data_IF_800421427670
#
_entry.id   IF_800421427670
#
_cell.length_a   1.000
_cell.length_b   1.000
_cell.length_c   1.000
_cell.angle_alpha   90.00
_cell.angle_beta   90.00
_cell.angle_gamma   90.00
#
_symmetry.space_group_name_H-M   'P 1'
#
loop_
_entity.id
_entity.type
_entity.pdbx_description
1 polymer ?
#
# COMPACT_ATOMS: atom_id res chain seq x y z
N UNK A 1 -13.83 46.81 -10.45
CA UNK A 1 -13.19 46.25 -9.52
C UNK A 1 -12.35 47.26 -8.12
N UNK A 2 -12.11 48.43 -8.52
CA UNK A 2 -11.82 49.28 -7.60
C UNK A 2 -12.26 50.18 -6.67
N UNK A 3 -14.01 50.20 -7.15
CA UNK A 3 -14.99 50.65 -6.47
C UNK A 3 -15.35 49.84 -4.90
N UNK A 4 -15.74 48.70 -5.17
CA UNK A 4 -15.83 47.83 -4.38
C UNK A 4 -14.88 47.09 -3.42
N UNK A 5 -13.39 46.96 -3.73
CA UNK A 5 -12.08 46.78 -2.60
C UNK A 5 -11.90 48.44 -2.46
N UNK A 6 -12.21 49.22 -2.85
CA UNK A 6 -12.31 50.63 -1.55
C UNK A 6 -13.04 50.64 -0.68
N UNK A 7 -14.26 50.24 -0.88
CA UNK A 7 -15.52 50.28 0.08
C UNK A 7 -15.55 49.28 1.27
N UNK A 8 -14.45 48.24 0.60
CA UNK A 8 -14.58 46.71 1.72
C UNK A 8 -13.07 47.10 2.47
N UNK A 9 -12.52 48.36 2.05
CA UNK A 9 -11.57 48.88 3.28
C UNK A 9 -11.32 49.94 4.21
N UNK A 10 -12.66 50.53 4.01
CA UNK A 10 -13.39 51.93 4.02
C UNK A 10 -13.67 51.81 5.90
N UNK A 11 -13.51 52.61 6.39
CA UNK A 11 -14.16 52.70 8.06
C UNK A 11 -15.71 52.94 8.55
N UNK A 12 -16.67 52.33 8.75
CA UNK A 12 -18.22 51.73 8.96
C UNK A 12 -18.81 53.36 8.84
N UNK A 13 -17.68 54.02 9.27
CA UNK A 13 -18.39 55.58 10.14
C UNK A 13 -18.44 56.64 7.89
N UNK A 14 -17.85 55.79 7.15
CA UNK A 14 -17.59 56.22 6.03
C UNK A 14 -18.18 55.76 5.32
N UNK A 15 -18.84 54.70 5.79
CA UNK A 15 -20.06 53.91 4.91
C UNK A 15 -21.41 54.59 5.11
N UNK A 16 -21.62 55.26 5.56
CA UNK A 16 -23.00 56.56 5.77
C UNK A 16 -23.01 57.53 5.04
N UNK A 17 -21.99 58.08 4.09
CA UNK A 17 -21.76 58.35 3.03
C UNK A 17 -22.25 58.38 1.86
N UNK A 18 -23.01 57.21 1.49
CA UNK A 18 -23.19 56.79 0.62
C UNK A 18 -24.98 56.86 0.97
N UNK A 19 -25.65 56.74 -0.57
CA UNK A 19 -27.00 56.70 -0.43
C UNK A 19 -27.47 55.19 -0.52
N UNK A 20 -28.82 54.97 -0.01
CA UNK A 20 -28.89 53.76 0.23
C UNK A 20 -29.14 53.19 -0.65
N UNK A 21 -29.27 53.70 -2.25
CA UNK A 21 -29.20 52.65 -3.65
C UNK A 21 -27.76 52.66 -3.94
N UNK A 22 -26.80 53.11 -3.67
CA UNK A 22 -25.17 53.22 -4.05
C UNK A 22 -25.27 51.86 -2.70
N UNK A 23 -25.15 51.61 -1.51
CA UNK A 23 -25.09 50.99 -1.00
C UNK A 23 -25.88 49.34 -1.23
N UNK A 24 -27.22 49.35 -2.21
CA UNK A 24 -27.72 47.94 -2.48
C UNK A 24 -26.85 47.80 -3.73
N UNK A 25 -26.25 48.31 -4.65
CA UNK A 25 -25.71 48.09 -5.49
C UNK A 25 -23.95 47.45 -5.29
N UNK A 26 -23.28 48.11 -4.29
CA UNK A 26 -22.44 47.34 -3.20
C UNK A 26 -22.88 45.89 -3.58
N UNK A 27 -23.83 45.68 -2.31
CA UNK A 27 -24.10 44.51 -1.59
C UNK A 27 -24.57 43.81 -2.74
N UNK A 28 -24.98 43.92 -3.81
CA UNK A 28 -25.67 42.70 -5.19
C UNK A 28 -23.91 42.78 -6.04
N UNK A 29 -22.96 44.00 -6.24
CA UNK A 29 -21.68 43.42 -6.72
C UNK A 29 -21.20 42.46 -5.91
N UNK A 30 -21.43 42.90 -4.14
CA UNK A 30 -20.40 41.76 -3.20
C UNK A 30 -21.26 40.01 -3.50
N UNK A 31 -22.09 40.25 -3.40
CA UNK A 31 -23.00 38.70 -3.66
C UNK A 31 -22.28 38.23 -4.96
N UNK A 32 -22.50 38.80 -6.27
CA UNK A 32 -21.93 38.33 -7.59
C UNK A 32 -20.43 37.56 -7.84
N UNK A 33 -19.95 38.57 -6.62
CA UNK A 33 -18.11 38.16 -6.41
C UNK A 33 -18.05 37.24 -5.64
N UNK A 34 -18.65 37.06 -4.82
CA UNK A 34 -18.53 35.76 -3.87
C UNK A 34 -19.27 34.74 -4.21
N UNK A 35 -20.34 34.28 -5.09
CA UNK A 35 -20.60 33.82 -6.06
C UNK A 35 -19.98 33.60 -6.71
N UNK A 36 -19.18 33.99 -7.84
CA UNK A 36 -17.70 33.49 -8.36
C UNK A 36 -17.17 32.98 -7.88
N UNK A 37 -16.43 33.77 -6.87
CA UNK A 37 -15.33 33.47 -5.99
C UNK A 37 -15.64 31.74 -5.38
N UNK A 38 -16.17 31.39 -4.87
CA UNK A 38 -16.99 30.39 -4.40
C UNK A 38 -17.26 29.26 -5.47
N UNK A 39 -17.56 29.45 -6.97
CA UNK A 39 -17.39 28.23 -8.02
C UNK A 39 -15.98 28.49 -8.34
N UNK A 40 -15.42 29.41 -8.49
CA UNK A 40 -13.51 29.20 -8.24
C UNK A 40 -12.93 28.03 -7.36
N UNK A 41 -13.25 28.43 -6.11
CA UNK A 41 -13.05 27.63 -5.32
C UNK A 41 -13.38 26.10 -5.07
N UNK A 42 -14.63 26.34 -5.58
CA UNK A 42 -15.02 24.90 -5.57
C UNK A 42 -14.55 23.66 -6.78
N UNK A 43 -14.03 24.80 -7.64
CA UNK A 43 -13.49 23.85 -8.79
C UNK A 43 -12.34 23.29 -8.25
N UNK A 44 -11.23 24.55 -7.96
CA UNK A 44 -10.18 23.97 -7.52
C UNK A 44 -10.12 23.33 -6.78
N UNK A 45 -11.01 23.22 -5.67
CA UNK A 45 -11.03 21.60 -4.34
C UNK A 45 -11.39 20.08 -5.16
N UNK A 46 -12.15 20.39 -6.00
CA UNK A 46 -11.82 19.44 -7.11
C UNK A 46 -10.60 19.13 -7.67
N UNK A 47 -9.93 20.32 -8.46
CA UNK A 47 -8.61 19.48 -8.98
C UNK A 47 -7.67 19.22 -7.93
N UNK A 48 -7.77 19.64 -7.21
CA UNK A 48 -7.00 19.66 -5.56
C UNK A 48 -7.11 17.92 -5.24
N UNK A 49 -8.39 17.14 -5.24
CA UNK A 49 -9.04 16.28 -4.65
C UNK A 49 -8.63 15.31 -6.12
N UNK A 50 -8.48 15.18 -7.67
CA UNK A 50 -7.97 14.98 -8.46
C UNK A 50 -6.51 14.33 -8.18
N UNK A 51 -5.88 15.74 -8.24
CA UNK A 51 -4.61 15.19 -7.86
C UNK A 51 -3.91 14.58 -6.99
N UNK A 52 -4.84 14.45 -5.35
CA UNK A 52 -4.20 13.95 -3.82
C UNK A 52 -4.55 12.67 -4.58
N UNK A 53 -5.96 12.13 -5.25
CA UNK A 53 -5.91 11.11 -5.63
C UNK A 53 -4.61 10.35 -6.58
N UNK A 54 -4.40 11.25 -7.77
CA UNK A 54 -3.34 10.87 -8.87
C UNK A 54 -2.04 10.68 -8.14
N UNK A 55 -1.68 11.48 -6.86
CA UNK A 55 -0.16 11.14 -5.99
C UNK A 55 -0.39 10.26 -5.17
N UNK A 56 -1.52 9.58 -4.92
CA UNK A 56 -1.70 8.20 -3.94
C UNK A 56 -1.51 6.83 -4.93
N UNK A 57 -2.83 7.19 -6.39
CA UNK A 57 -1.92 6.32 -6.98
C UNK A 57 -0.38 5.87 -7.27
N UNK A 58 0.05 6.82 -7.56
CA UNK A 58 1.47 7.02 -8.26
C UNK A 58 2.88 6.71 -7.17
N UNK A 59 2.10 7.11 -5.97
CA UNK A 59 2.64 6.16 -4.74
C UNK A 59 3.16 5.27 -4.39
N UNK A 60 1.46 4.04 -4.57
CA UNK A 60 1.54 2.67 -4.75
C UNK A 60 2.38 2.38 -6.25
N UNK A 61 2.34 2.57 -7.30
CA UNK A 61 2.91 2.31 -8.45
C UNK A 61 4.40 2.47 -7.93
N UNK A 62 4.95 3.46 -7.53
CA UNK A 62 6.60 3.40 -7.04
C UNK A 62 7.19 2.65 -6.32
N UNK A 63 6.02 2.12 -5.03
CA UNK A 63 6.66 1.33 -4.31
C UNK A 63 6.40 -0.31 -5.03
N UNK A 64 5.85 -0.55 -5.95
CA UNK A 64 5.97 -2.01 -6.82
C UNK A 64 7.10 -1.88 -7.68
N UNK A 65 7.52 -0.60 -8.53
CA UNK A 65 8.47 -0.58 -9.26
C UNK A 65 9.89 -0.71 -8.02
N UNK A 66 9.87 -0.29 -6.78
CA UNK A 66 10.87 -0.42 -5.62
C UNK A 66 11.12 -1.69 -5.32
N UNK A 67 10.13 -2.36 -5.38
CA UNK A 67 9.62 -3.75 -4.95
C UNK A 67 10.27 -4.78 -6.21
N UNK A 68 10.04 -4.61 -6.97
CA UNK A 68 10.81 -5.35 -9.00
C UNK A 68 12.15 -5.33 -8.92
N UNK A 69 12.58 -3.92 -8.38
CA UNK A 69 14.20 -3.20 -8.27
C UNK A 69 14.86 -4.08 -7.51
N UNK A 70 13.95 -4.37 -6.45
CA UNK A 70 14.89 -5.20 -5.24
C UNK A 70 14.83 -6.41 -5.48
N UNK A 71 13.94 -7.19 -5.96
CA UNK A 71 13.94 -8.59 -6.52
C UNK A 71 14.75 -8.96 -7.63
N UNK A 72 15.13 -7.94 -8.46
CA UNK A 72 15.89 -8.38 -9.85
C UNK A 72 17.43 -7.74 -8.95
N UNK A 73 17.66 -7.03 -7.87
CA UNK A 73 18.77 -7.23 -7.30
C UNK A 73 19.36 -8.69 -7.10
N UNK A 74 18.13 -9.42 -6.42
CA UNK A 74 18.56 -10.62 -5.79
C UNK A 74 18.59 -11.72 -6.69
N UNK A 75 17.50 -11.62 -8.01
CA UNK A 75 17.81 -12.38 -9.04
C UNK A 75 19.57 -12.28 -9.63
N UNK A 76 19.56 -11.24 -9.87
CA UNK A 76 21.34 -11.15 -10.16
C UNK A 76 21.93 -11.03 -9.22
N UNK A 77 22.57 -12.00 -7.99
CA UNK A 77 23.72 -12.04 -7.41
C UNK A 77 23.08 -13.74 -7.49
N UNK A 78 21.69 -14.23 -7.25
CA UNK A 78 21.90 -15.52 -7.79
C UNK A 78 22.51 -16.17 -9.17
N UNK A 79 21.92 -15.14 -10.46
CA UNK A 79 22.46 -15.93 -11.54
C UNK A 79 23.96 -15.71 -11.48
N UNK A 80 24.31 -14.65 -10.85
CA UNK A 80 26.18 -14.35 -10.60
C UNK A 80 26.77 -15.80 -10.39
N UNK A 81 26.33 -16.11 -8.93
CA UNK A 81 26.45 -17.73 -8.44
C UNK A 81 26.36 -18.54 -8.84
N UNK A 82 25.62 -18.84 -10.11
CA UNK A 82 25.04 -20.18 -10.84
C UNK A 82 26.29 -19.88 -12.09
N UNK A 83 26.21 -18.98 -12.87
CA UNK A 83 27.68 -18.43 -13.47
C UNK A 83 28.84 -19.13 -13.24
N UNK A 84 29.31 -18.67 -12.00
CA UNK A 84 30.55 -19.00 -10.43
C UNK A 84 30.28 -20.95 -10.55
N UNK A 85 29.55 -20.78 -10.35
CA UNK A 85 29.31 -22.26 -9.96
C UNK A 85 29.45 -23.65 -11.39
N UNK A 86 28.93 -22.76 -12.25
CA UNK A 86 28.91 -23.42 -13.88
C UNK A 86 30.59 -23.57 -14.58
N UNK A 87 30.99 -22.18 -14.04
CA UNK A 87 32.65 -22.42 -14.48
C UNK A 87 33.73 -23.43 -13.51
N UNK A 88 33.29 -23.10 -12.27
CA UNK A 88 33.64 -24.60 -11.58
C UNK A 88 33.05 -25.61 -11.79
N UNK A 89 32.27 -26.23 -12.21
CA UNK A 89 31.72 -27.55 -12.46
C UNK A 89 32.66 -28.25 -14.22
N UNK A 90 32.82 -26.66 -15.06
CA UNK A 90 33.42 -27.60 -16.21
C UNK A 90 34.66 -27.14 -16.12
N UNK A 91 35.35 -26.36 -15.27
CA UNK A 91 36.93 -26.81 -14.38
C UNK A 91 37.37 -28.70 -13.83
N UNK A 92 36.03 -28.64 -13.02
CA UNK A 92 36.14 -30.13 -12.93
C UNK A 92 35.82 -31.29 -13.66
N UNK A 93 35.27 -31.27 -14.67
CA UNK A 93 34.79 -31.84 -15.12
C UNK A 93 36.28 -31.98 -16.72
N UNK A 94 36.43 -31.20 -17.13
CA UNK A 94 37.81 -30.69 -17.78
C UNK A 94 39.10 -31.89 -17.18
N UNK A 95 39.01 -31.78 -15.87
CA UNK A 95 40.08 -31.86 -14.83
C UNK A 95 40.14 -33.53 -15.01
N UNK A 96 38.49 -34.08 -14.68
CA UNK A 96 38.40 -34.94 -14.85
C UNK A 96 38.54 -36.23 -16.17
N UNK A 97 38.25 -35.14 -17.62
CA UNK A 97 38.60 -35.31 -18.49
C UNK A 97 40.05 -35.76 -18.68
N UNK A 98 40.70 -34.94 -18.39
CA UNK A 98 42.67 -34.82 -18.50
C UNK A 98 42.82 -36.18 -18.09
N UNK A 99 42.17 -36.33 -16.49
CA UNK A 99 42.65 -37.80 -15.38
C UNK A 99 42.08 -38.90 -16.03
N UNK A 100 41.31 -39.05 -16.87
CA UNK A 100 40.45 -40.21 -17.91
C UNK A 100 41.74 -40.28 -19.10
N UNK A 101 42.30 -39.53 -19.47
CA UNK A 101 42.92 -39.26 -20.72
C UNK A 101 44.15 -40.04 -20.28
N UNK A 102 44.90 -39.51 -19.18
CA UNK A 102 46.34 -39.49 -18.53
C UNK A 102 46.42 -40.96 -17.53
N UNK A 103 45.33 -41.45 -17.60
CA UNK A 103 44.74 -43.09 -17.22
C UNK A 103 45.38 -43.57 -18.26
N UNK A 104 44.34 -43.53 -19.47
CA UNK A 104 44.62 -44.47 -20.53
C UNK A 104 46.18 -43.93 -21.45
N UNK A 105 46.61 -43.34 -21.19
CA UNK A 105 47.85 -42.98 -21.51
C UNK A 105 49.16 -43.85 -20.35
N UNK A 106 48.92 -43.78 -19.25
CA UNK A 106 49.70 -44.45 -18.47
C UNK A 106 49.74 -46.18 -18.30
N UNK A 107 48.34 -46.61 -19.07
CA UNK A 107 48.17 -48.20 -19.10
C UNK A 107 49.17 -49.34 -19.96
N UNK A 108 50.44 -48.29 -20.01
CA UNK A 108 51.70 -49.00 -20.97
C UNK A 108 52.51 -48.98 -19.84
N UNK A 109 52.80 -48.37 -18.71
CA UNK A 109 54.01 -48.49 -17.48
C UNK A 109 53.06 -48.57 -16.40
N UNK A 110 52.91 -49.08 -15.75
CA UNK A 110 53.36 -49.85 -14.27
C UNK A 110 52.74 -50.77 -13.82
N UNK A 111 53.62 -52.21 -13.97
CA UNK A 111 53.33 -53.09 -12.48
C UNK A 111 54.00 -52.19 -11.40
N UNK A 112 53.49 -52.72 -10.39
CA UNK A 112 53.09 -52.01 -8.69
C UNK A 112 52.73 -50.71 -8.33
N UNK A 113 50.78 -50.78 -8.52
CA UNK A 113 49.77 -49.89 -7.55
C UNK A 113 49.35 -50.59 -6.87
N UNK A 114 49.27 -51.41 -6.51
CA UNK A 114 48.49 -52.31 -4.84
C UNK A 114 48.33 -51.40 -3.99
N UNK A 115 49.52 -50.18 -3.87
CA UNK A 115 49.36 -49.02 -2.21
C UNK A 115 48.31 -47.62 -2.36
N UNK A 116 47.99 -47.66 -3.80
CA UNK A 116 46.83 -46.19 -3.74
C UNK A 116 45.38 -46.51 -4.42
N UNK A 117 44.63 -47.80 -3.48
CA UNK A 117 43.32 -47.86 -3.97
C UNK A 117 43.09 -47.29 -2.78
N UNK A 118 43.57 -46.97 -1.37
CA UNK A 118 43.29 -46.97 -0.04
C UNK A 118 43.21 -45.51 -0.26
N UNK A 119 43.54 -44.70 -1.02
CA UNK A 119 43.62 -42.93 -1.01
C UNK A 119 41.66 -42.47 -1.08
N UNK A 120 41.50 -43.02 -2.71
CA UNK A 120 39.94 -42.40 -2.99
C UNK A 120 38.74 -42.80 -2.03
N UNK A 121 38.86 -43.82 -1.55
CA UNK A 121 37.97 -44.06 -0.39
C UNK A 121 37.62 -43.85 0.80
N UNK A 122 38.91 -42.61 1.25
CA UNK A 122 39.30 -41.99 2.57
C UNK A 122 38.90 -40.65 1.97
N UNK A 123 39.07 -40.40 0.70
CA UNK A 123 38.58 -38.61 0.49
C UNK A 123 36.99 -38.88 0.17
N UNK A 124 36.36 -40.33 -0.37
CA UNK A 124 34.95 -40.34 -0.35
C UNK A 124 34.04 -40.27 0.29
N UNK A 125 34.47 -41.04 2.15
CA UNK A 125 33.89 -41.17 3.30
C UNK A 125 33.96 -40.08 3.79
N UNK A 126 35.34 -38.70 3.72
CA UNK A 126 35.43 -37.45 4.83
C UNK A 126 34.19 -36.44 3.84
N UNK A 127 34.05 -37.13 2.09
CA UNK A 127 33.01 -36.19 1.89
C UNK A 127 31.58 -36.55 2.14
N UNK A 128 31.24 -38.02 2.55
CA UNK A 128 30.42 -38.19 2.94
C UNK A 128 29.94 -37.67 4.25
N UNK A 129 30.91 -37.93 5.59
CA UNK A 129 31.03 -37.12 6.35
C UNK A 129 30.56 -35.46 6.40
N UNK A 130 31.00 -35.17 5.36
CA UNK A 130 30.61 -33.56 5.03
C UNK A 130 29.26 -33.06 4.56
N UNK A 131 28.79 -33.96 3.98
CA UNK A 131 27.36 -33.70 3.46
C UNK A 131 26.45 -34.48 4.64
N UNK A 132 26.94 -35.26 5.41
CA UNK A 132 26.13 -35.61 6.63
C UNK A 132 25.74 -34.43 7.40
N UNK A 133 26.99 -33.96 7.60
CA UNK A 133 27.44 -33.12 8.48
C UNK A 133 26.53 -31.49 7.85
N UNK A 134 26.40 -31.30 6.82
CA UNK A 134 25.60 -30.18 6.45
C UNK A 134 23.90 -30.46 6.52
N UNK A 135 23.28 -31.75 5.98
CA UNK A 135 22.32 -32.03 6.21
C UNK A 135 21.70 -31.77 7.46
N UNK A 136 22.56 -32.11 8.53
CA UNK A 136 22.37 -32.08 10.09
C UNK A 136 22.05 -30.36 10.60
N UNK A 137 22.55 -29.49 10.15
CA UNK A 137 22.97 -28.09 10.39
C UNK A 137 21.32 -27.75 9.70
N UNK A 138 21.45 -28.07 8.22
CA UNK A 138 20.32 -27.63 7.53
C UNK A 138 18.85 -28.37 7.95
N UNK A 139 18.44 -29.08 8.76
CA UNK A 139 17.51 -29.64 9.63
C UNK A 139 17.38 -28.72 10.52
N UNK A 140 18.20 -28.72 11.56
CA UNK A 140 18.41 -27.45 12.68
C UNK A 140 17.82 -26.48 12.04
N UNK A 141 18.34 -25.45 11.17
CA UNK A 141 17.56 -24.51 10.91
C UNK A 141 16.61 -23.99 10.33
N UNK A 142 15.85 -25.37 9.30
CA UNK A 142 14.74 -25.95 9.29
C UNK A 142 14.22 -25.86 10.40
N UNK A 143 14.15 -26.73 11.56
CA UNK A 143 13.53 -26.86 12.81
C UNK A 143 13.18 -25.49 13.68
N UNK A 144 14.61 -24.41 13.71
CA UNK A 144 14.10 -23.34 14.10
C UNK A 144 13.71 -22.04 13.26
N UNK A 145 13.19 -22.41 12.10
CA UNK A 145 12.93 -21.34 11.44
C UNK A 145 11.18 -21.85 11.31
N UNK A 146 11.11 -22.88 11.79
CA UNK A 146 9.59 -23.74 11.83
C UNK A 146 9.26 -23.34 13.66
N UNK A 147 10.14 -23.55 14.38
CA UNK A 147 9.50 -22.40 15.33
C UNK A 147 9.10 -21.07 15.20
N UNK A 148 10.12 -20.38 14.95
CA UNK A 148 9.60 -18.88 14.46
C UNK A 148 8.84 -18.85 13.71
N UNK A 149 8.67 -19.36 12.98
CA UNK A 149 7.17 -19.43 11.96
C UNK A 149 5.75 -19.43 13.31
N UNK A 150 5.87 -20.53 13.81
CA UNK A 150 4.99 -20.59 14.99
C UNK A 150 4.48 -19.97 15.86
N UNK A 151 5.97 -19.24 16.08
CA UNK A 151 6.15 -17.65 17.31
C UNK A 151 5.22 -16.90 16.95
N UNK A 152 5.99 -16.40 15.33
CA UNK A 152 5.02 -15.38 14.39
C UNK A 152 3.79 -15.62 14.70
N UNK A 153 3.23 -17.04 14.38
CA UNK A 153 1.43 -16.93 13.77
C UNK A 153 0.97 -16.98 14.72
N UNK A 154 1.30 -16.68 16.40
CA UNK A 154 1.11 -16.96 17.35
C UNK A 154 0.79 -15.31 18.01
N UNK A 155 1.27 -14.68 17.57
CA UNK A 155 2.13 -13.22 18.21
C UNK A 155 0.79 -12.56 16.83
N UNK A 156 0.94 -12.61 15.73
CA UNK A 156 -0.34 -12.21 14.44
C UNK A 156 -1.11 -12.60 15.44
N UNK A 157 -1.51 -13.80 15.70
CA UNK A 157 -3.22 -13.91 16.31
C UNK A 157 -3.71 -13.03 17.48
N UNK A 158 -2.79 -12.67 18.03
CA UNK A 158 -2.38 -12.16 19.46
C UNK A 158 -3.18 -10.70 18.78
N UNK A 159 -2.02 -10.05 18.15
CA UNK A 159 -2.19 -8.35 17.64
C UNK A 159 -4.04 -8.76 16.64
N UNK A 160 -3.90 -9.21 15.93
CA UNK A 160 -5.32 -9.46 15.19
C UNK A 160 -6.91 -9.07 16.31
N UNK A 161 -6.53 -10.24 17.55
CA UNK A 161 -7.49 -10.15 18.31
C UNK A 161 -7.57 -8.62 19.41
N UNK A 162 -6.38 -8.35 19.48
CA UNK A 162 -6.27 -6.86 20.18
C UNK A 162 -6.73 -5.85 19.06
N UNK A 163 -6.61 -5.72 17.91
CA UNK A 163 -7.17 -5.01 17.04
C UNK A 163 -8.47 -4.93 16.81
N UNK A 164 -9.44 -6.06 16.90
CA UNK A 164 -10.79 -6.42 17.04
C UNK A 164 -11.07 -5.83 18.15
N UNK A 165 -10.44 -5.67 19.20
CA UNK A 165 -11.46 -5.33 20.63
C UNK A 165 -11.00 -3.79 20.79
N UNK A 166 -9.74 -3.20 19.88
CA UNK A 166 -9.58 -1.49 19.68
C UNK A 166 -10.95 -1.18 18.61
N UNK A 167 -11.17 -1.89 17.60
CA UNK A 167 -11.98 -1.48 16.66
C UNK A 167 -13.42 -1.28 17.54
N UNK A 168 -13.84 -2.67 17.94
CA UNK A 168 -14.86 -2.62 18.75
C UNK A 168 -15.31 -1.75 19.99
N UNK A 169 -13.95 -1.07 20.61
CA UNK A 169 -14.37 0.16 21.18
C UNK A 169 -14.20 1.32 20.68
N UNK A 170 -13.68 1.28 19.37
CA UNK A 170 -13.97 2.81 18.87
C UNK A 170 -15.36 2.18 17.95
N UNK A 171 -16.31 1.32 18.12
CA UNK A 171 -17.66 1.46 17.31
C UNK A 171 -18.43 1.46 18.79
N UNK A 172 -17.67 1.72 20.00
CA UNK A 172 -18.67 1.86 21.04
C UNK A 172 -18.56 3.47 21.50
N UNK A 173 -17.39 4.02 21.09
CA UNK A 173 -17.38 5.45 21.65
C UNK A 173 -17.77 6.38 20.72
N UNK A 174 -18.34 5.17 19.15
CA UNK A 174 -19.65 6.48 18.34
C UNK A 174 -20.46 6.92 18.97
N UNK A 175 -20.87 8.17 19.00
CA UNK A 175 -22.01 8.69 19.09
C UNK A 175 -22.79 8.07 18.52
N UNK A 176 -23.75 7.49 19.09
CA UNK A 176 -25.18 6.92 18.09
C UNK A 176 -25.55 8.08 17.27
N UNK A 177 -25.90 8.13 16.15
CA UNK A 177 -26.36 9.39 14.85
C UNK A 177 -27.68 9.67 15.50
N UNK A 178 -28.37 10.94 15.70
CA UNK A 178 -29.11 11.14 16.35
C UNK A 178 -30.60 10.81 15.56
N UNK A 179 -31.26 10.28 16.13
CA UNK A 179 -32.39 9.54 15.56
C UNK A 179 -33.40 10.85 15.50
N UNK A 180 -32.89 12.18 14.66
CA UNK A 180 -34.01 13.30 14.58
C UNK A 180 -33.90 13.52 13.21
N UNK A 181 -35.13 13.84 13.03
CA UNK A 181 -36.00 14.72 11.75
C UNK A 181 -36.14 15.77 13.01
N UNK A 182 -35.17 17.03 13.31
CA UNK A 182 -34.92 17.89 13.94
C UNK A 182 -36.39 18.80 13.76
N UNK A 183 -37.01 19.00 15.03
CA UNK A 183 -37.67 19.69 15.70
C UNK A 183 -38.18 21.14 15.07
N UNK A 184 -37.20 21.39 13.94
CA UNK A 184 -37.02 21.87 13.21
C UNK A 184 -37.44 21.88 11.67
N UNK A 185 -37.17 20.60 11.60
CA UNK A 185 -38.15 19.98 10.20
C UNK A 185 -39.35 19.99 10.52
N UNK A 186 -39.99 19.95 11.71
CA UNK A 186 -41.25 19.46 12.51
C UNK A 186 -42.17 20.97 11.91
N UNK A 187 -41.48 21.48 12.41
CA UNK A 187 -41.78 22.97 12.41
C UNK A 187 -42.20 23.78 10.93
N UNK A 188 -41.20 23.45 9.88
CA UNK A 188 -40.83 23.77 8.73
C UNK A 188 -42.14 23.18 8.16
N UNK A 189 -42.47 21.81 8.08
CA UNK A 189 -43.45 21.41 7.67
C UNK A 189 -44.81 21.66 8.08
N UNK A 190 -44.99 21.86 9.19
CA UNK A 190 -46.31 22.96 9.93
C UNK A 190 -46.44 24.12 9.43
N UNK A 191 -45.36 24.87 8.94
CA UNK A 191 -45.52 26.02 8.32
C UNK A 191 -45.58 26.13 7.29
N UNK A 192 -45.67 25.22 6.33
CA UNK A 192 -45.85 24.57 4.78
C UNK A 192 -46.84 24.53 4.66
N UNK A 193 -47.82 23.47 5.93
CA UNK A 193 -49.21 23.12 6.08
C UNK A 193 -50.02 24.57 5.63
N UNK A 194 -49.68 25.41 6.96
CA UNK A 194 -50.53 26.74 7.34
C UNK A 194 -50.59 27.93 5.99
N UNK A 195 -49.22 27.70 5.10
CA UNK A 195 -49.58 28.84 4.34
C UNK A 195 -49.47 27.72 2.58
N UNK A 196 -50.48 27.15 3.03
CA UNK A 196 -51.26 26.09 1.92
C UNK A 196 -50.23 25.85 0.64
N UNK A 197 -49.05 25.87 0.76
CA UNK A 197 -48.19 25.53 -0.51
C UNK A 197 -48.08 24.28 -0.88
N UNK A 198 -48.39 23.70 -0.13
CA UNK A 198 -48.64 22.04 -0.53
C UNK A 198 -49.81 21.89 -0.58
N UNK A 199 -50.50 21.35 -2.06
CA UNK A 199 -51.34 20.33 -1.93
C UNK A 199 -50.86 18.99 -1.50
N UNK A 200 -52.19 18.70 -0.65
CA UNK A 200 -51.85 17.52 0.19
C UNK A 200 -52.45 16.50 -1.22
N UNK A 201 -51.52 15.52 -2.00
CA UNK A 201 -51.28 14.75 -3.14
C UNK A 201 -52.44 13.61 -2.01
N UNK A 202 -53.88 13.46 -2.30
CA UNK A 202 -54.42 12.34 -2.15
C UNK A 202 -53.22 11.01 -2.16
N UNK A 203 -53.61 10.47 -0.96
CA UNK A 203 -52.53 8.92 -0.81
C UNK A 203 -52.96 8.18 -2.03
N UNK A 204 -52.08 7.95 -2.89
CA UNK A 204 -52.21 6.62 -4.14
C UNK A 204 -51.74 5.48 -3.57
N UNK A 205 -52.29 5.04 -2.71
CA UNK A 205 -52.42 3.74 -2.27
C UNK A 205 -53.63 2.78 -2.52
N UNK A 206 -52.34 2.27 -3.98
CA UNK A 206 -53.32 1.37 -4.71
C UNK A 206 -54.29 0.12 -3.80
N UNK A 207 -55.38 0.12 -4.17
CA UNK A 207 -56.15 -1.40 -3.39
C UNK A 207 -56.19 -1.99 -4.44
N UNK A 208 -55.25 -2.99 -3.49
CA UNK A 208 -54.88 -4.17 -4.00
C UNK A 208 -56.52 -4.99 -4.21
N UNK A 209 -57.27 -5.39 -5.41
CA UNK A 209 -58.19 -6.47 -5.68
C UNK A 209 -57.40 -7.64 -5.86
#
# INVERSE_FOLDING_TARGET
MDALERVLTEDEENLLCYSVAELESFVQLLSDKVKADKEVLEQMKAEVLDLEAETAERGAERELYASMVAQAAGVSDALTEEAQTLAQLRSVSQELTNQTADSDGNASVRRDARCDQQKPEVDAELAIASYQHKEKLLLQERDQLQSQLQDTKAALAEAQLQQQNVDRELLALQPDPPPERSDADQLLDECIKEMGLLQVLPDTKPKRK
#
